data_IF_658237895746
#
_entry.id   IF_658237895746
#
_cell.length_a   1.000
_cell.length_b   1.000
_cell.length_c   1.000
_cell.angle_alpha   90.00
_cell.angle_beta   90.00
_cell.angle_gamma   90.00
#
_symmetry.space_group_name_H-M   'P 1'
#
loop_
_entity.id
_entity.type
_entity.pdbx_description
1 polymer ?
#
# COMPACT_ATOMS: atom_id res chain seq x y z
N UNK A 1 29.59 -46.77 -0.20
CA UNK A 1 28.88 -46.21 0.58
C UNK A 1 28.15 -45.09 -0.39
N UNK A 2 27.16 -44.99 -0.59
CA UNK A 2 26.65 -43.61 -1.37
C UNK A 2 25.51 -42.70 -0.24
N UNK A 3 25.25 -43.06 0.65
CA UNK A 3 24.06 -42.57 1.52
C UNK A 3 24.73 -41.00 2.18
N UNK A 4 25.73 -40.97 1.86
CA UNK A 4 26.63 -39.42 2.75
C UNK A 4 26.31 -38.14 1.51
N UNK A 5 26.08 -38.42 0.09
CA UNK A 5 26.38 -37.36 -0.35
C UNK A 5 24.63 -36.77 -0.71
N UNK A 6 23.71 -38.34 -0.73
CA UNK A 6 22.04 -37.88 -0.39
C UNK A 6 21.63 -36.82 0.36
N UNK A 7 22.60 -36.66 1.50
CA UNK A 7 21.88 -35.77 2.97
C UNK A 7 22.29 -34.89 2.50
N UNK A 8 23.51 -33.92 2.17
CA UNK A 8 23.90 -32.62 1.93
C UNK A 8 23.59 -32.07 0.67
N UNK A 9 23.03 -32.80 -0.47
CA UNK A 9 22.26 -32.21 -1.23
C UNK A 9 20.43 -31.80 -1.06
N UNK A 10 20.13 -32.52 0.31
CA UNK A 10 18.53 -32.16 0.83
C UNK A 10 18.93 -30.73 1.73
N UNK A 11 19.75 -31.02 2.62
CA UNK A 11 20.59 -29.86 3.71
C UNK A 11 20.83 -28.79 3.05
N UNK A 12 21.01 -28.86 1.80
CA UNK A 12 21.58 -27.36 0.77
C UNK A 12 20.26 -27.06 0.20
N UNK A 13 19.32 -27.44 -0.40
CA UNK A 13 18.17 -27.46 -1.50
C UNK A 13 17.26 -26.78 0.05
N UNK A 14 16.97 -27.48 1.41
CA UNK A 14 16.18 -26.85 2.49
C UNK A 14 16.70 -25.61 2.73
N UNK A 15 17.56 -25.57 2.95
CA UNK A 15 18.31 -23.77 3.10
C UNK A 15 18.00 -23.06 2.16
N UNK A 16 17.90 -23.30 0.95
CA UNK A 16 17.95 -22.57 0.22
C UNK A 16 15.83 -21.83 -0.37
N UNK A 17 15.61 -22.83 0.03
CA UNK A 17 14.24 -22.34 0.30
C UNK A 17 13.56 -21.83 1.63
N UNK A 18 14.66 -21.86 2.76
CA UNK A 18 13.90 -21.45 3.93
C UNK A 18 14.60 -19.65 3.90
N UNK A 19 15.54 -19.29 2.38
CA UNK A 19 16.17 -17.77 2.79
C UNK A 19 15.47 -16.57 2.37
N UNK A 20 14.30 -17.06 2.03
CA UNK A 20 13.29 -15.85 1.06
C UNK A 20 12.67 -14.42 1.65
N UNK A 21 12.40 -15.22 2.83
CA UNK A 21 12.39 -13.99 4.04
C UNK A 21 12.87 -12.55 4.43
N UNK A 22 14.05 -12.65 4.20
CA UNK A 22 14.77 -11.59 4.83
C UNK A 22 15.05 -10.58 3.86
N UNK A 23 14.55 -10.52 2.46
CA UNK A 23 15.05 -10.00 1.79
C UNK A 23 13.68 -8.60 1.77
N UNK A 24 12.50 -9.26 2.19
CA UNK A 24 11.29 -8.28 2.45
C UNK A 24 11.19 -6.86 3.20
N UNK A 25 12.18 -6.29 3.83
CA UNK A 25 12.18 -5.06 4.93
C UNK A 25 11.73 -3.98 3.43
N UNK A 26 10.43 -3.16 4.07
CA UNK A 26 10.14 -2.44 3.59
C UNK A 26 10.65 -0.91 4.40
N UNK A 27 11.05 -0.45 3.21
CA UNK A 27 10.88 1.25 4.48
C UNK A 27 9.73 1.76 5.24
N UNK A 28 9.77 2.17 6.16
CA UNK A 28 9.11 3.20 6.89
C UNK A 28 8.36 4.59 5.94
N UNK A 29 6.95 4.20 5.79
CA UNK A 29 6.14 5.16 5.00
C UNK A 29 6.68 7.02 5.90
N UNK A 30 7.14 7.65 4.91
CA UNK A 30 7.43 9.15 5.38
C UNK A 30 5.64 9.75 6.42
N UNK A 31 6.69 10.27 7.64
CA UNK A 31 5.40 10.71 7.76
C UNK A 31 4.65 12.29 7.15
N UNK A 32 3.75 12.60 7.53
CA UNK A 32 3.20 14.00 6.79
C UNK A 32 4.45 15.30 6.66
N UNK A 33 4.61 15.52 8.24
CA UNK A 33 5.96 16.42 8.56
C UNK A 33 7.25 16.12 7.83
N UNK A 34 7.53 14.96 7.20
CA UNK A 34 8.71 14.87 6.57
C UNK A 34 8.10 14.78 5.08
N UNK A 35 6.88 14.83 4.63
CA UNK A 35 6.63 15.00 2.97
C UNK A 35 6.07 16.57 2.79
N UNK A 36 6.12 17.41 4.05
CA UNK A 36 6.02 18.88 3.31
C UNK A 36 7.85 19.27 3.86
N UNK A 37 8.90 18.73 4.35
CA UNK A 37 9.82 19.12 4.71
C UNK A 37 10.21 18.66 2.88
N UNK A 38 10.07 17.66 2.51
CA UNK A 38 11.00 16.93 1.16
C UNK A 38 10.25 17.84 0.03
N UNK A 39 9.46 18.41 0.21
CA UNK A 39 8.33 19.14 -0.77
C UNK A 39 8.79 20.75 -0.58
N UNK A 40 9.49 21.35 0.53
CA UNK A 40 9.82 22.64 0.76
C UNK A 40 11.52 22.72 0.77
N UNK A 41 12.39 21.10 0.56
CA UNK A 41 13.22 20.97 0.16
C UNK A 41 13.48 20.76 -1.33
N UNK A 42 12.33 20.96 -2.23
CA UNK A 42 12.76 21.24 -3.43
C UNK A 42 12.93 19.85 -4.38
N UNK A 43 12.20 19.18 -3.67
CA UNK A 43 12.24 17.23 -3.89
C UNK A 43 11.34 17.19 -5.40
N UNK A 44 11.55 16.56 -6.28
CA UNK A 44 10.47 16.67 -7.87
C UNK A 44 9.16 15.84 -7.07
N UNK A 45 8.04 16.24 -7.53
CA UNK A 45 7.02 15.29 -7.17
C UNK A 45 6.46 13.89 -7.27
N UNK A 46 7.08 13.55 -8.43
CA UNK A 46 6.83 12.51 -9.00
C UNK A 46 8.40 11.36 -8.08
N UNK A 47 9.22 11.97 -7.66
CA UNK A 47 10.07 11.08 -6.63
C UNK A 47 9.39 11.40 -5.12
N UNK A 48 8.67 11.88 -4.81
CA UNK A 48 7.84 12.01 -3.64
C UNK A 48 6.67 10.93 -3.94
N UNK A 49 6.03 11.18 -5.11
CA UNK A 49 4.74 9.66 -5.15
C UNK A 49 5.23 8.80 -5.34
N UNK A 50 6.89 8.48 -6.29
CA UNK A 50 7.39 7.22 -6.38
C UNK A 50 7.58 6.34 -4.86
N UNK A 51 8.28 7.67 -3.99
CA UNK A 51 8.37 7.14 -2.41
C UNK A 51 7.12 6.68 -1.69
N UNK A 52 5.97 7.10 -1.58
CA UNK A 52 4.89 6.89 -1.14
C UNK A 52 4.43 5.50 -1.90
N UNK A 53 4.09 5.67 -3.10
CA UNK A 53 4.00 3.96 -3.84
C UNK A 53 5.35 3.03 -3.29
N UNK A 54 6.25 3.21 -3.44
CA UNK A 54 7.31 1.56 -3.13
C UNK A 54 6.89 1.34 -1.31
N UNK A 55 6.49 2.79 0.20
CA UNK A 55 6.28 2.71 1.24
C UNK A 55 4.70 1.99 1.03
N UNK A 56 3.56 2.08 -0.07
CA UNK A 56 2.22 1.57 0.32
C UNK A 56 1.98 2.63 0.82
N UNK A 57 1.97 4.14 1.58
CA UNK A 57 1.71 5.24 2.52
C UNK A 57 -0.13 5.22 2.21
N UNK A 58 -0.78 5.15 2.91
CA UNK A 58 -1.79 5.97 3.11
C UNK A 58 -2.49 6.93 3.92
N UNK A 59 -2.57 8.16 3.73
CA UNK A 59 -3.44 8.66 5.00
C UNK A 59 -4.85 9.62 4.89
N UNK A 60 -5.79 8.96 5.80
CA UNK A 60 -7.34 9.30 6.24
C UNK A 60 -7.07 10.68 6.16
N UNK A 61 -6.84 11.63 5.16
CA UNK A 61 -6.96 13.18 4.98
C UNK A 61 -8.16 13.66 4.47
N UNK A 62 -8.29 15.23 5.92
CA UNK A 62 -10.16 15.70 5.48
C UNK A 62 -9.74 16.55 4.34
N UNK A 63 -10.58 17.50 3.45
CA UNK A 63 -10.56 18.24 2.57
C UNK A 63 -9.84 19.31 3.53
N UNK A 64 -10.12 19.86 4.30
CA UNK A 64 -8.79 21.33 5.15
C UNK A 64 -7.78 20.62 5.37
N UNK A 65 -7.29 19.54 5.24
CA UNK A 65 -5.90 19.13 5.77
C UNK A 65 -5.29 19.16 4.40
N UNK A 66 -5.69 19.04 3.02
CA UNK A 66 -5.56 18.41 1.71
C UNK A 66 -5.01 20.21 1.36
N UNK A 67 -6.06 20.97 1.90
CA UNK A 67 -5.92 22.55 1.68
C UNK A 67 -4.60 23.26 2.20
N UNK A 68 -5.03 22.50 3.52
CA UNK A 68 -3.45 22.90 4.32
C UNK A 68 -1.78 22.76 3.90
N UNK A 69 -1.73 21.35 3.31
CA UNK A 69 -0.67 20.64 2.60
C UNK A 69 -0.28 21.69 1.61
N UNK A 70 -1.17 21.86 0.60
CA UNK A 70 -1.12 22.56 -0.50
C UNK A 70 -0.55 23.75 0.14
N UNK A 71 -0.94 24.74 0.91
CA UNK A 71 -0.35 26.26 1.33
C UNK A 71 0.84 25.96 2.12
N UNK A 72 1.48 24.62 2.35
CA UNK A 72 2.33 24.25 3.00
C UNK A 72 3.81 24.10 1.80
N UNK A 73 3.03 24.27 0.75
CA UNK A 73 4.13 24.42 -0.68
C UNK A 73 4.07 22.53 -0.99
N UNK A 74 2.64 21.77 -0.73
CA UNK A 74 3.17 20.05 -0.94
C UNK A 74 2.26 20.52 -2.65
N UNK A 75 3.24 19.62 -3.85
CA UNK A 75 2.54 19.74 -5.08
C UNK A 75 1.53 19.08 -5.19
N UNK A 76 0.26 19.55 -6.28
CA UNK A 76 -0.97 19.18 -6.08
C UNK A 76 -0.93 17.57 -6.54
N UNK A 77 0.08 17.38 -7.68
CA UNK A 77 0.44 15.73 -8.07
C UNK A 77 0.52 15.11 -7.04
N UNK A 78 1.44 15.30 -5.98
CA UNK A 78 1.03 14.36 -4.28
C UNK A 78 0.25 14.46 -3.74
N UNK A 79 -0.42 15.41 -3.54
CA UNK A 79 -2.21 15.77 -2.87
C UNK A 79 -3.00 14.55 -3.86
N UNK A 80 -2.65 14.51 -5.13
CA UNK A 80 -3.90 13.77 -5.85
C UNK A 80 -3.21 12.20 -5.60
N UNK A 81 -2.24 11.84 -5.85
CA UNK A 81 -2.01 10.70 -5.22
C UNK A 81 -2.26 10.15 -4.36
N UNK A 82 -2.05 11.11 -3.11
CA UNK A 82 -2.63 10.88 -1.98
C UNK A 82 -4.26 10.73 -1.36
N UNK A 83 -4.70 11.16 -1.96
CA UNK A 83 -6.05 11.19 -2.21
C UNK A 83 -7.11 9.71 -2.82
N UNK A 84 -6.22 9.27 -4.30
CA UNK A 84 -5.98 8.49 -4.30
C UNK A 84 -5.87 7.41 -3.90
N UNK A 85 -4.73 6.74 -3.42
CA UNK A 85 -4.15 5.86 -2.85
C UNK A 85 -5.77 5.93 -1.53
N UNK A 86 -6.15 6.88 -0.37
CA UNK A 86 -6.83 6.74 0.42
C UNK A 86 -8.18 6.15 -0.21
N UNK A 87 -8.82 6.78 -1.53
CA UNK A 87 -9.48 5.94 -1.84
C UNK A 87 -9.98 4.37 -2.23
N UNK A 88 -8.59 4.19 -3.24
CA UNK A 88 -8.79 2.69 -3.44
C UNK A 88 -7.93 2.23 -2.08
N UNK A 89 -7.56 2.45 -1.26
CA UNK A 89 -7.89 1.84 0.29
C UNK A 89 -9.38 1.16 0.81
N UNK A 90 -10.20 2.20 0.76
CA UNK A 90 -11.81 1.96 0.50
C UNK A 90 -12.09 1.27 0.00
N UNK A 91 -11.81 1.28 -1.60
CA UNK A 91 -12.39 0.10 -2.22
C UNK A 91 -11.95 -1.03 -1.93
N UNK A 92 -10.60 -1.05 -1.62
CA UNK A 92 -10.28 -2.51 -1.29
C UNK A 92 -10.70 -3.27 -0.32
N UNK A 93 -10.60 -2.35 0.97
CA UNK A 93 -11.55 -2.94 2.16
C UNK A 93 -13.00 -3.43 1.92
N UNK A 94 -13.95 -2.30 1.24
CA UNK A 94 -14.79 -2.72 0.96
C UNK A 94 -14.92 -4.00 -0.11
N UNK A 95 -14.62 -3.96 -1.13
CA UNK A 95 -13.59 -5.29 -1.86
C UNK A 95 -14.03 -6.45 -1.15
N UNK A 96 -12.73 -6.21 0.21
CA UNK A 96 -12.59 -7.88 0.73
C UNK A 96 -13.79 -8.24 1.90
N UNK A 97 -14.71 -7.15 2.55
CA UNK A 97 -15.33 -7.23 3.31
C UNK A 97 -16.92 -8.06 2.64
N UNK A 98 -16.89 -7.15 1.71
CA UNK A 98 -18.40 -8.32 0.16
C UNK A 98 -17.84 -9.52 -0.37
N UNK A 99 -16.85 -9.70 -0.50
CA UNK A 99 -16.48 -10.57 -1.43
C UNK A 99 -15.74 -12.11 -0.50
N UNK A 100 -15.43 -11.80 0.79
CA UNK A 100 -14.68 -12.93 1.70
C UNK A 100 -15.38 -13.59 2.09
N UNK A 101 -16.80 -13.11 2.82
CA UNK A 101 -17.75 -14.08 3.12
C UNK A 101 -18.64 -15.22 2.61
N UNK A 102 -18.09 -15.60 1.03
CA UNK A 102 -19.26 -16.56 0.72
C UNK A 102 -17.78 -17.68 0.03
N UNK A 103 -17.56 -18.41 0.65
CA UNK A 103 -16.99 -19.52 -0.01
C UNK A 103 -18.35 -20.75 -0.67
N UNK A 104 -19.94 -20.76 0.28
CA UNK A 104 -20.54 -21.06 -0.03
C UNK A 104 -21.75 -20.57 0.01
N UNK A 105 -23.31 -21.18 -0.72
CA UNK A 105 -23.89 -20.00 -1.28
C UNK A 105 -25.01 -19.21 -0.47
N UNK A 106 -25.39 -18.14 -0.78
CA UNK A 106 -26.85 -18.04 -1.20
C UNK A 106 -26.98 -16.20 -1.66
N UNK A 107 -27.52 -15.73 -2.83
CA UNK A 107 -27.42 -14.69 -3.37
C UNK A 107 -28.49 -13.03 -3.13
N UNK A 108 -28.76 -13.73 -1.41
CA UNK A 108 -29.88 -12.63 -0.84
C UNK A 108 -29.04 -11.47 -0.49
N UNK A 109 -27.77 -10.72 -0.84
CA UNK A 109 -26.52 -9.97 -0.29
C UNK A 109 -26.04 -8.65 -1.20
N UNK A 110 -26.15 -9.85 -2.80
CA UNK A 110 -25.97 -9.02 -3.70
C UNK A 110 -25.83 -7.47 -4.18
N UNK A 111 -27.25 -7.48 -3.33
CA UNK A 111 -28.23 -6.06 -3.82
C UNK A 111 -27.27 -4.62 -2.73
N UNK A 112 -26.59 -5.02 -1.42
CA UNK A 112 -26.49 -4.38 -0.61
C UNK A 112 -24.58 -4.02 -0.69
N UNK A 113 -24.05 -3.56 -1.58
CA UNK A 113 -23.12 -2.97 -1.92
C UNK A 113 -23.61 -1.38 -2.23
N UNK A 114 -23.21 -0.70 -0.79
CA UNK A 114 -23.22 0.65 -1.03
C UNK A 114 -22.04 1.56 -2.20
N UNK A 115 -22.99 2.07 -2.98
CA UNK A 115 -21.87 2.56 -4.12
C UNK A 115 -21.26 4.12 -3.75
N UNK A 116 -20.53 4.15 -3.06
CA UNK A 116 -19.24 5.42 -2.48
C UNK A 116 -19.53 6.06 -4.03
N UNK A 117 -20.69 7.07 -4.06
CA UNK A 117 -20.49 8.39 -4.99
C UNK A 117 -19.91 9.29 -4.40
N UNK A 118 -19.05 9.09 -5.00
CA UNK A 118 -18.01 10.30 -4.97
C UNK A 118 -17.96 11.41 -5.60
N UNK A 119 -18.53 12.27 -5.09
CA UNK A 119 -19.11 13.70 -6.07
C UNK A 119 -18.24 14.04 -6.78
N UNK A 120 -18.11 14.45 -8.51
CA UNK A 120 -17.41 14.78 -9.34
C UNK A 120 -17.08 16.32 -9.23
#
# INVERSE_FOLDING_TARGET
>A
MPTCTSHIVTLLLSLLLLGGCAGLHRPPPPSIDQLVAMSQAGRPADEIVRELQQTRAVYPLTGSQIVRLHEQGVPDAVLDYMQNAYGESIRWNARRQYESTYWWHDCFYCYNRPVIVIPR
#
